data_IF_850861107023
#
_entry.id   IF_850861107023
#
_cell.length_a   1.000
_cell.length_b   1.000
_cell.length_c   1.000
_cell.angle_alpha   90.00
_cell.angle_beta   90.00
_cell.angle_gamma   90.00
#
_symmetry.space_group_name_H-M   'P 1'
#
loop_
_entity.id
_entity.type
_entity.pdbx_description
1 polymer ?
#
# COMPACT_ATOMS: atom_id res chain seq x y z
N UNK A 1 7.44 6.19 18.69
CA UNK A 1 7.68 5.72 16.86
C UNK A 1 6.94 7.14 16.59
N UNK A 2 7.66 7.21 15.46
CA UNK A 2 7.59 8.30 14.70
C UNK A 2 7.08 7.79 13.10
N UNK A 3 6.38 8.61 11.99
CA UNK A 3 6.68 8.15 10.67
C UNK A 3 7.66 9.31 10.40
N UNK A 4 8.20 8.78 9.43
CA UNK A 4 9.59 9.17 8.86
C UNK A 4 9.25 9.60 7.38
N UNK A 5 9.39 10.39 6.59
CA UNK A 5 10.45 10.84 5.18
C UNK A 5 11.85 10.70 5.24
N UNK A 6 12.42 9.35 5.43
CA UNK A 6 13.25 8.90 5.78
C UNK A 6 14.05 9.26 6.58
N UNK A 7 15.16 10.36 6.99
CA UNK A 7 15.58 10.56 8.23
C UNK A 7 14.48 11.73 8.98
N UNK A 8 13.63 12.20 8.28
CA UNK A 8 13.02 13.69 8.66
C UNK A 8 11.98 12.66 9.01
N UNK A 9 11.58 13.38 10.35
CA UNK A 9 10.21 12.79 11.13
C UNK A 9 9.31 14.06 10.88
N UNK A 10 8.02 13.09 10.29
CA UNK A 10 6.85 14.14 10.23
C UNK A 10 5.98 13.95 11.27
N UNK A 11 5.60 12.83 11.28
CA UNK A 11 4.27 12.75 12.70
C UNK A 11 4.69 11.49 13.62
N UNK A 12 3.78 11.67 14.89
CA UNK A 12 3.95 10.84 15.75
C UNK A 12 3.52 9.82 15.34
N UNK A 13 3.80 8.26 15.55
CA UNK A 13 2.82 7.07 14.81
C UNK A 13 1.74 7.11 15.39
N UNK A 14 1.76 7.24 16.78
CA UNK A 14 0.41 6.67 17.41
C UNK A 14 -0.68 7.40 17.36
N UNK A 15 -1.16 8.54 17.25
CA UNK A 15 -2.54 9.77 16.59
C UNK A 15 -2.46 8.60 14.98
N UNK A 16 -1.67 8.53 14.32
CA UNK A 16 -2.41 7.78 13.15
C UNK A 16 -2.54 6.18 13.18
N UNK A 17 -2.22 5.38 14.00
CA UNK A 17 -2.63 4.34 14.50
C UNK A 17 -4.14 4.52 14.91
N UNK A 18 -4.75 5.52 15.50
CA UNK A 18 -5.85 5.87 16.55
C UNK A 18 -6.78 6.32 15.43
N UNK A 19 -6.38 7.08 14.26
CA UNK A 19 -7.39 7.53 13.39
C UNK A 19 -7.56 6.21 12.24
N UNK A 20 -6.23 4.79 12.18
CA UNK A 20 -6.62 4.11 11.52
C UNK A 20 -7.79 3.21 11.91
N UNK A 21 -7.44 2.93 13.64
CA UNK A 21 -8.40 1.80 14.48
C UNK A 21 -10.13 2.94 13.99
N UNK A 22 -10.18 4.61 14.10
CA UNK A 22 -11.44 5.12 14.39
C UNK A 22 -12.33 5.09 13.07
N UNK A 23 -11.85 4.86 11.61
CA UNK A 23 -12.02 4.37 10.24
C UNK A 23 -12.66 2.97 10.19
N UNK A 24 -11.95 2.33 10.54
CA UNK A 24 -12.00 0.71 10.74
C UNK A 24 -13.57 0.49 11.69
N UNK A 25 -13.79 0.80 12.76
CA UNK A 25 -14.85 1.01 13.89
C UNK A 25 -15.70 1.79 13.49
N UNK A 26 -15.89 3.22 12.37
CA UNK A 26 -17.18 3.60 12.03
C UNK A 26 -17.38 3.22 10.69
N UNK A 27 -16.37 2.06 9.83
CA UNK A 27 -16.93 1.78 8.56
C UNK A 27 -17.67 0.38 8.44
N UNK A 28 -18.28 -0.23 7.64
CA UNK A 28 -18.77 -1.37 7.52
C UNK A 28 -18.13 -1.87 6.09
N UNK A 29 -17.44 -3.41 6.11
CA UNK A 29 -17.39 -3.64 5.00
C UNK A 29 -15.75 -3.46 4.61
N UNK A 30 -15.25 -2.04 4.79
CA UNK A 30 -14.02 -1.82 4.27
C UNK A 30 -12.79 -2.02 5.10
N UNK A 31 -12.12 -2.72 4.24
CA UNK A 31 -10.54 -3.44 4.54
C UNK A 31 -9.72 -2.34 4.38
N UNK A 32 -8.86 -2.69 5.26
CA UNK A 32 -7.18 -1.55 5.04
C UNK A 32 -6.14 -2.26 5.31
N UNK A 33 -5.53 -1.90 4.30
CA UNK A 33 -3.77 -2.66 4.11
C UNK A 33 -3.28 -1.28 4.63
N UNK A 34 -2.27 -1.53 5.50
CA UNK A 34 -1.32 -1.23 6.68
C UNK A 34 -0.07 -1.38 6.02
N UNK A 35 1.14 -0.74 5.36
CA UNK A 35 2.54 -1.34 5.14
C UNK A 35 3.16 -0.48 6.41
N UNK A 36 4.16 -1.04 7.14
CA UNK A 36 5.22 -0.83 8.26
C UNK A 36 6.67 -1.19 6.91
N UNK A 37 7.38 -0.22 6.36
CA UNK A 37 8.11 -0.56 4.86
C UNK A 37 9.19 -0.64 5.27
N UNK A 38 10.17 0.21 4.92
CA UNK A 38 11.57 0.79 4.99
C UNK A 38 12.86 1.07 6.16
N UNK A 39 11.95 1.06 7.41
CA UNK A 39 12.51 1.54 8.50
C UNK A 39 13.32 2.43 8.93
N UNK A 40 13.77 3.52 8.23
CA UNK A 40 14.95 3.98 7.57
C UNK A 40 16.23 4.47 8.82
N UNK A 41 15.20 4.41 10.13
CA UNK A 41 16.20 5.51 10.99
C UNK A 41 15.90 4.44 12.42
N UNK A 42 16.68 3.56 12.62
CA UNK A 42 17.10 3.10 14.00
C UNK A 42 16.65 2.05 14.39
N UNK A 43 16.65 0.83 13.17
CA UNK A 43 15.48 -0.38 13.63
C UNK A 43 16.74 -1.12 13.12
N UNK A 44 17.65 -1.11 12.05
CA UNK A 44 18.50 -1.78 11.63
C UNK A 44 19.33 -2.41 12.85
N UNK A 45 19.40 -3.82 12.61
CA UNK A 45 20.57 -4.77 13.66
C UNK A 45 19.98 -4.39 14.97
N UNK A 46 18.27 -3.65 15.20
CA UNK A 46 17.45 -3.79 16.69
C UNK A 46 16.42 -4.30 16.64
N UNK A 47 16.20 -5.71 16.70
CA UNK A 47 14.80 -5.99 17.09
C UNK A 47 14.40 -6.30 18.15
N UNK A 48 14.87 -5.38 19.08
CA UNK A 48 14.31 -5.15 20.90
C UNK A 48 13.01 -3.83 20.03
N UNK A 49 13.81 -3.07 18.87
CA UNK A 49 12.74 -1.90 18.39
C UNK A 49 11.64 -2.10 17.89
N UNK A 50 12.00 -3.08 16.90
CA UNK A 50 10.68 -4.19 16.17
C UNK A 50 10.06 -4.53 17.32
N UNK A 51 9.95 -5.04 18.47
CA UNK A 51 9.28 -5.98 19.11
C UNK A 51 8.40 -4.87 19.89
N UNK A 52 8.96 -3.98 20.30
CA UNK A 52 8.94 -2.72 20.52
C UNK A 52 7.37 -2.00 20.19
N UNK A 53 8.07 -1.90 18.84
CA UNK A 53 6.58 -1.47 17.88
C UNK A 53 5.27 -2.39 17.71
N UNK A 54 6.10 -4.00 17.73
CA UNK A 54 4.87 -4.76 17.09
C UNK A 54 3.98 -4.52 18.70
N UNK A 55 4.74 -4.71 20.11
CA UNK A 55 3.79 -4.50 21.14
C UNK A 55 2.87 -3.34 20.72
N UNK A 56 2.96 -1.98 20.19
CA UNK A 56 2.18 -0.85 19.75
C UNK A 56 1.23 -0.76 19.18
N UNK A 57 1.31 -1.73 18.03
CA UNK A 57 0.66 -2.10 17.11
C UNK A 57 -0.32 -3.18 17.37
N UNK A 58 0.23 -4.25 18.31
CA UNK A 58 -1.00 -4.98 18.70
C UNK A 58 -2.05 -4.50 19.60
N UNK A 59 -1.43 -3.49 20.44
CA UNK A 59 -1.97 -2.79 21.46
C UNK A 59 -3.31 -2.04 20.67
N UNK A 60 -3.17 -1.30 19.53
CA UNK A 60 -3.78 -0.22 19.14
C UNK A 60 -4.80 -0.86 17.81
N UNK A 61 -4.16 -2.34 17.41
CA UNK A 61 -4.53 -2.41 16.19
C UNK A 61 -5.20 -4.22 15.65
N UNK A 62 -4.19 -4.84 16.98
CA UNK A 62 -4.10 -6.12 16.98
C UNK A 62 -5.48 -6.64 16.75
N UNK A 63 -6.72 -6.31 17.57
CA UNK A 63 -7.84 -7.05 17.39
C UNK A 63 -8.38 -6.98 16.18
N UNK A 64 -7.94 -5.83 14.99
CA UNK A 64 -8.82 -5.66 13.86
C UNK A 64 -8.07 -6.43 12.66
N UNK A 65 -7.08 -6.94 13.36
CA UNK A 65 -5.94 -7.74 12.33
C UNK A 65 -6.30 -9.03 11.40
N UNK A 66 -6.16 -9.19 10.55
CA UNK A 66 -6.67 -10.78 9.82
C UNK A 66 -5.64 -11.16 10.10
N UNK A 67 -5.45 -12.46 10.80
CA UNK A 67 -4.12 -13.29 10.82
C UNK A 67 -3.27 -13.93 10.01
N UNK A 68 -1.82 -13.64 9.57
CA UNK A 68 -1.60 -14.15 8.11
C UNK A 68 -1.65 -15.48 7.36
N UNK A 69 -1.79 -16.41 8.49
CA UNK A 69 -2.38 -18.04 7.87
C UNK A 69 -3.77 -17.88 8.23
N UNK A 70 -4.35 -16.96 8.33
CA UNK A 70 -5.74 -17.13 7.82
C UNK A 70 -6.24 -16.78 6.37
N UNK A 71 -5.06 -16.68 5.66
CA UNK A 71 -5.27 -15.65 3.93
C UNK A 71 -4.48 -16.51 3.02
N UNK A 72 -5.13 -17.31 1.76
CA UNK A 72 -3.94 -17.56 0.79
C UNK A 72 -4.20 -16.71 -0.48
N UNK A 73 -3.93 -17.04 -1.52
CA UNK A 73 -3.95 -16.34 -2.89
C UNK A 73 -5.25 -16.93 -3.33
N UNK A 74 -6.31 -17.95 -2.70
CA UNK A 74 -7.40 -17.84 -3.07
C UNK A 74 -8.20 -17.28 -2.03
N UNK A 75 -8.12 -16.71 -1.10
CA UNK A 75 -9.09 -16.24 -0.09
C UNK A 75 -9.88 -15.12 -0.94
N UNK A 76 -10.96 -15.06 -0.71
CA UNK A 76 -11.93 -13.75 -1.33
C UNK A 76 -12.45 -13.44 -0.31
N UNK A 77 -12.58 -11.39 -1.26
CA UNK A 77 -13.22 -10.35 0.30
C UNK A 77 -14.47 -11.15 1.17
N UNK A 78 -15.39 -11.98 0.81
CA UNK A 78 -16.35 -12.77 1.37
C UNK A 78 -16.14 -13.33 2.19
N UNK A 79 -15.00 -13.79 2.27
CA UNK A 79 -14.19 -15.03 3.33
C UNK A 79 -13.76 -13.91 4.41
N UNK A 80 -13.58 -13.00 3.95
CA UNK A 80 -13.06 -11.97 5.00
C UNK A 80 -14.44 -11.10 5.57
N UNK A 81 -15.22 -11.00 4.74
CA UNK A 81 -16.55 -10.19 5.76
C UNK A 81 -17.73 -11.26 6.42
N UNK A 82 -17.22 -12.51 5.93
CA UNK A 82 -18.20 -13.53 6.66
C UNK A 82 -17.64 -13.88 7.95
N UNK A 83 -16.32 -13.86 8.27
CA UNK A 83 -15.88 -13.95 9.10
C UNK A 83 -16.07 -13.56 10.88
N UNK A 84 -16.40 -14.09 11.12
CA UNK A 84 -17.14 -14.02 12.88
C UNK A 84 -16.51 -12.83 13.48
N UNK A 85 -14.98 -12.80 13.54
CA UNK A 85 -14.18 -11.76 14.46
C UNK A 85 -14.01 -10.44 13.74
N UNK A 86 -14.73 -10.33 12.21
CA UNK A 86 -15.00 -9.10 11.51
C UNK A 86 -13.53 -8.30 11.52
N UNK A 87 -11.70 -9.19 11.40
CA UNK A 87 -10.39 -8.68 11.26
C UNK A 87 -10.92 -8.60 10.16
N UNK A 88 -10.80 -6.89 9.52
CA UNK A 88 -10.24 -6.20 8.44
C UNK A 88 -9.36 -5.08 8.19
N UNK A 89 -8.53 -5.59 8.60
CA UNK A 89 -7.22 -4.89 8.58
C UNK A 89 -5.86 -6.01 8.45
N UNK A 90 -5.30 -5.37 7.06
CA UNK A 90 -3.84 -6.16 6.97
C UNK A 90 -2.87 -5.23 7.24
N UNK A 91 -1.73 -5.72 8.01
CA UNK A 91 -1.04 -5.06 8.78
C UNK A 91 0.71 -5.62 7.93
N UNK A 92 1.17 -5.39 6.66
CA UNK A 92 2.46 -5.30 5.97
C UNK A 92 3.81 -5.18 7.15
N UNK A 93 4.58 -6.01 7.11
CA UNK A 93 5.45 -5.35 7.74
C UNK A 93 7.01 -5.87 7.41
N UNK A 94 7.69 -4.84 6.83
CA UNK A 94 9.06 -4.93 6.08
C UNK A 94 10.17 -5.68 6.87
N UNK A 95 10.35 -6.09 8.22
CA UNK A 95 10.83 -6.76 8.52
C UNK A 95 10.88 -8.13 8.58
N UNK A 96 11.25 -9.07 7.39
CA UNK A 96 10.36 -10.68 6.89
C UNK A 96 10.94 -11.49 8.68
N UNK A 97 11.70 -11.24 9.19
CA UNK A 97 12.02 -11.97 10.67
C UNK A 97 10.98 -11.96 11.95
N UNK A 98 10.97 -10.56 11.81
CA UNK A 98 9.82 -9.97 12.39
C UNK A 98 8.47 -9.97 12.53
N UNK A 99 7.97 -10.13 11.28
CA UNK A 99 6.92 -10.84 10.79
C UNK A 99 6.70 -11.95 11.24
N UNK A 100 7.58 -13.23 10.75
CA UNK A 100 7.52 -14.56 10.93
C UNK A 100 7.31 -14.74 12.65
N UNK A 101 7.42 -14.39 13.17
CA UNK A 101 7.69 -14.12 14.87
C UNK A 101 6.00 -13.62 15.04
N UNK A 102 5.20 -13.40 14.57
CA UNK A 102 4.04 -12.73 15.21
C UNK A 102 2.85 -13.34 13.50
N UNK A 103 1.56 -13.98 14.38
CA UNK A 103 0.58 -14.95 13.97
C UNK A 103 -0.13 -14.06 13.03
N UNK A 104 -0.25 -12.74 13.40
CA UNK A 104 -1.03 -11.66 12.24
C UNK A 104 -0.23 -10.65 11.72
N UNK A 105 1.01 -10.56 11.61
CA UNK A 105 1.68 -9.41 11.04
C UNK A 105 1.90 -10.65 9.38
N UNK A 106 1.80 -9.87 8.24
CA UNK A 106 2.11 -10.01 7.06
C UNK A 106 3.50 -10.17 6.41
N UNK A 107 3.65 -10.75 5.64
CA UNK A 107 5.33 -10.30 5.28
C UNK A 107 5.16 -8.95 4.36
N UNK A 108 6.53 -8.60 4.25
CA UNK A 108 6.57 -7.50 3.32
C UNK A 108 6.10 -7.36 1.92
N UNK A 109 5.02 -6.23 2.08
CA UNK A 109 4.49 -6.13 0.70
C UNK A 109 4.89 -5.37 -0.11
N UNK A 110 5.18 -6.09 -1.44
CA UNK A 110 6.27 -6.20 -2.44
C UNK A 110 5.93 -4.53 -3.28
N UNK A 111 6.59 -3.41 -3.19
CA UNK A 111 6.43 -2.23 -4.24
C UNK A 111 7.15 -2.50 -5.19
N UNK A 112 6.59 -1.88 -6.55
CA UNK A 112 6.49 -2.04 -7.62
C UNK A 112 7.71 -0.50 -7.75
N UNK A 113 8.19 0.11 -7.20
CA UNK A 113 9.05 1.65 -7.10
C UNK A 113 10.26 1.26 -8.46
N UNK A 114 9.65 2.27 -9.41
CA UNK A 114 10.48 2.83 -10.49
C UNK A 114 11.59 3.69 -10.42
N UNK A 115 11.72 4.67 -9.30
CA UNK A 115 12.38 5.83 -9.19
C UNK A 115 12.65 6.38 -10.27
N UNK A 116 11.55 6.84 -11.08
CA UNK A 116 11.56 7.34 -11.95
C UNK A 116 11.17 8.45 -12.29
N UNK A 117 11.68 9.82 -12.72
CA UNK A 117 11.90 11.43 -12.62
C UNK A 117 11.48 11.80 -14.06
N UNK A 118 10.67 11.03 -14.87
CA UNK A 118 10.21 11.57 -16.31
C UNK A 118 8.57 10.13 -16.48
N UNK A 119 7.51 10.82 -16.94
CA UNK A 119 6.20 9.91 -17.28
C UNK A 119 6.09 9.16 -18.06
N UNK A 120 7.23 9.48 -19.08
CA UNK A 120 7.57 8.36 -19.97
C UNK A 120 8.33 6.92 -19.39
N UNK A 121 9.32 7.41 -18.61
CA UNK A 121 9.80 6.52 -17.69
C UNK A 121 9.26 5.73 -16.71
N UNK A 122 8.73 6.43 -15.81
CA UNK A 122 7.69 5.86 -14.86
C UNK A 122 6.57 4.35 -15.73
N UNK A 123 5.83 5.29 -16.68
CA UNK A 123 5.09 4.47 -17.96
C UNK A 123 5.71 2.97 -18.16
N UNK A 124 6.64 3.18 -18.68
CA UNK A 124 7.90 2.01 -19.08
C UNK A 124 8.02 1.29 -18.06
N UNK A 125 8.21 1.59 -17.02
CA UNK A 125 8.31 0.28 -15.89
C UNK A 125 7.02 0.42 -15.48
N UNK A 126 6.46 0.48 -14.63
CA UNK A 126 4.76 0.30 -14.57
C UNK A 126 4.33 -0.90 -15.56
N UNK A 127 4.59 -0.69 -17.44
CA UNK A 127 4.23 -1.80 -18.17
C UNK A 127 4.64 -3.01 -17.42
N UNK A 128 6.41 -3.18 -17.49
CA UNK A 128 7.05 -4.18 -17.16
C UNK A 128 6.80 -4.80 -15.74
N UNK A 129 6.26 -4.25 -14.74
CA UNK A 129 5.57 -4.00 -13.67
C UNK A 129 4.41 -4.64 -13.87
N UNK A 130 3.72 -4.58 -14.91
CA UNK A 130 2.07 -5.36 -14.99
C UNK A 130 2.14 -6.85 -15.57
N UNK A 131 3.06 -6.67 -17.32
CA UNK A 131 3.59 -7.68 -17.64
C UNK A 131 4.15 -8.85 -16.89
N UNK A 132 5.17 -8.43 -15.49
CA UNK A 132 5.46 -9.64 -15.01
C UNK A 132 4.67 -9.89 -14.56
N UNK A 133 3.37 -9.29 -13.73
CA UNK A 133 2.77 -9.69 -12.95
C UNK A 133 1.66 -10.71 -13.78
N UNK A 134 1.28 -10.46 -14.94
CA UNK A 134 0.89 -11.87 -15.56
C UNK A 134 1.11 -12.83 -15.38
N UNK A 135 2.65 -13.14 -15.14
CA UNK A 135 3.35 -14.37 -15.52
C UNK A 135 3.56 -14.70 -13.67
N UNK A 136 3.26 -14.12 -12.22
CA UNK A 136 3.52 -14.51 -11.46
C UNK A 136 2.26 -15.71 -10.65
N UNK A 137 2.60 -16.30 -9.70
CA UNK A 137 1.48 -16.25 -8.89
C UNK A 137 0.47 -14.96 -8.00
N UNK A 138 -0.74 -16.15 -7.92
CA UNK A 138 -1.52 -14.44 -7.50
C UNK A 138 -0.53 -14.22 -6.29
N UNK A 139 -0.47 -12.77 -5.90
CA UNK A 139 0.40 -12.71 -4.36
C UNK A 139 -0.70 -10.91 -4.32
N UNK A 140 -0.72 -10.29 -3.43
CA UNK A 140 -0.43 -8.66 -3.15
C UNK A 140 0.54 -8.59 -3.82
N UNK A 141 0.76 -7.01 -4.55
CA UNK A 141 1.76 -6.13 -4.23
C UNK A 141 0.78 -4.79 -5.01
N UNK A 142 1.91 -3.78 -4.82
CA UNK A 142 1.71 -2.43 -5.15
C UNK A 142 2.96 -1.77 -6.45
N UNK A 143 1.43 -0.99 -7.25
CA UNK A 143 2.17 -0.72 -8.28
C UNK A 143 2.17 0.87 -7.86
N UNK A 144 3.37 1.48 -7.12
CA UNK A 144 4.10 2.89 -6.93
C UNK A 144 4.03 3.81 -7.87
N UNK A 145 2.96 4.51 -8.21
CA UNK A 145 2.22 4.96 -9.55
C UNK A 145 2.50 6.64 -9.30
N UNK A 146 4.07 6.66 -8.91
CA UNK A 146 4.65 7.88 -8.37
C UNK A 146 5.77 8.31 -9.16
N UNK A 147 6.36 9.86 -9.45
CA UNK A 147 7.18 10.33 -9.69
C UNK A 147 8.52 10.24 -8.50
N UNK A 148 9.90 10.05 -8.67
CA UNK A 148 10.89 10.35 -7.07
C UNK A 148 11.70 11.81 -7.81
N UNK A 149 11.16 12.99 -7.01
CA UNK A 149 12.17 13.85 -7.09
C UNK A 149 13.51 13.62 -7.48
N UNK A 150 14.48 14.16 -7.73
CA UNK A 150 15.99 14.41 -7.66
C UNK A 150 16.64 14.95 -6.07
N UNK A 151 17.16 13.63 -5.27
CA UNK A 151 17.79 14.80 -3.68
C UNK A 151 17.75 15.96 -3.62
N UNK A 152 18.28 16.57 -5.01
CA UNK A 152 18.64 17.93 -5.33
C UNK A 152 17.33 19.03 -5.40
N UNK A 153 16.16 18.37 -5.81
CA UNK A 153 14.84 18.83 -5.68
C UNK A 153 14.14 18.88 -4.89
N UNK A 154 14.59 17.97 -3.95
CA UNK A 154 13.57 17.60 -2.60
C UNK A 154 14.20 18.81 -1.51
N UNK A 155 15.54 19.15 -1.96
CA UNK A 155 16.50 19.78 -1.01
C UNK A 155 15.88 21.63 -0.97
N UNK A 156 15.94 22.06 -2.05
CA UNK A 156 15.15 23.38 -2.53
C UNK A 156 13.82 23.31 -2.78
N UNK A 157 12.91 22.40 -3.10
CA UNK A 157 11.84 22.99 -3.40
C UNK A 157 10.41 21.60 -2.85
N UNK A 158 11.18 20.81 -1.78
CA UNK A 158 9.85 19.77 -1.74
C UNK A 158 8.39 19.36 -2.21
N UNK A 159 7.77 20.45 -1.52
CA UNK A 159 6.14 20.93 -1.79
C UNK A 159 5.95 21.04 -3.29
N UNK A 160 6.68 22.17 -3.85
CA UNK A 160 6.35 22.26 -5.45
C UNK A 160 7.12 21.49 -5.98
N UNK A 161 8.22 20.80 -5.85
CA UNK A 161 8.64 19.77 -6.98
C UNK A 161 7.32 18.56 -7.23
N UNK A 162 7.37 17.84 -5.81
CA UNK A 162 6.32 16.44 -5.60
C UNK A 162 4.97 16.88 -6.07
N UNK A 163 4.59 18.49 -6.24
CA UNK A 163 3.20 18.91 -6.22
C UNK A 163 2.85 18.64 -7.93
N UNK A 164 4.07 19.62 -8.63
CA UNK A 164 4.44 19.70 -10.49
C UNK A 164 4.55 17.82 -10.76
N UNK A 165 5.31 17.49 -10.23
CA UNK A 165 5.54 16.03 -10.93
C UNK A 165 4.61 14.91 -10.67
N UNK A 166 3.42 15.04 -9.80
CA UNK A 166 2.23 14.66 -9.60
C UNK A 166 1.44 14.49 -10.49
N UNK A 167 1.28 16.60 -10.78
CA UNK A 167 0.23 17.07 -12.16
C UNK A 167 0.68 16.37 -13.32
N UNK A 168 2.12 16.19 -13.39
CA UNK A 168 2.23 15.76 -15.12
C UNK A 168 1.76 13.99 -15.03
N UNK A 169 1.51 13.09 -13.84
CA UNK A 169 1.84 11.61 -14.08
C UNK A 169 -0.11 11.54 -13.61
N UNK A 170 -0.71 12.82 -12.65
CA UNK A 170 -1.41 11.86 -12.54
C UNK A 170 -3.10 12.28 -13.69
N UNK A 171 -2.92 12.87 -14.44
CA UNK A 171 -3.76 12.84 -15.48
C UNK A 171 -3.36 11.71 -17.01
N UNK A 172 -2.49 11.18 -16.84
CA UNK A 172 -2.16 9.93 -17.38
C UNK A 172 -2.46 8.75 -16.91
N UNK A 173 -2.30 8.81 -15.20
CA UNK A 173 -2.98 8.00 -15.04
C UNK A 173 -3.97 6.59 -14.47
N UNK A 174 -4.88 8.09 -14.76
CA UNK A 174 -6.42 7.66 -14.84
C UNK A 174 -6.98 6.83 -16.17
N UNK A 175 -5.85 7.72 -17.41
CA UNK A 175 -6.21 6.73 -18.73
C UNK A 175 -5.28 5.58 -19.26
N UNK A 176 -4.22 5.29 -18.47
CA UNK A 176 -3.68 4.11 -18.37
C UNK A 176 -4.16 2.60 -17.44
N UNK A 177 -4.49 3.10 -16.07
CA UNK A 177 -5.28 2.10 -15.63
C UNK A 177 -6.66 1.89 -15.87
N UNK A 178 -7.33 2.86 -16.54
CA UNK A 178 -8.84 2.21 -16.93
C UNK A 178 -8.47 1.60 -18.13
N UNK A 179 -7.46 1.93 -19.21
CA UNK A 179 -7.78 1.32 -20.48
C UNK A 179 -6.87 0.10 -20.65
N UNK A 180 -5.67 0.15 -20.04
CA UNK A 180 -4.88 -1.07 -20.48
C UNK A 180 -4.83 -2.24 -19.28
N UNK A 181 -4.46 -0.97 -17.56
CA UNK A 181 -3.88 -2.34 -16.43
C UNK A 181 -5.15 -2.43 -16.05
N UNK A 182 -5.73 -2.26 -15.80
CA UNK A 182 -7.20 -2.63 -14.83
C UNK A 182 -7.42 -4.47 -14.25
N UNK A 183 -6.73 -5.27 -15.50
CA UNK A 183 -7.44 -6.59 -15.36
C UNK A 183 -6.24 -7.63 -14.35
N UNK A 184 -4.67 -6.80 -13.90
CA UNK A 184 -3.85 -7.17 -14.19
C UNK A 184 -2.97 -6.43 -12.73
N UNK A 185 -3.75 -5.34 -12.43
CA UNK A 185 -3.59 -4.51 -11.10
C UNK A 185 -3.96 -4.93 -9.77
N UNK A 186 -3.42 -4.67 -8.78
CA UNK A 186 -3.77 -5.03 -7.60
C UNK A 186 -3.91 -3.97 -6.76
N UNK A 187 -2.83 -3.41 -6.06
CA UNK A 187 -2.88 -1.80 -5.37
C UNK A 187 -2.53 -0.68 -6.03
N UNK A 188 -2.63 0.16 -5.92
CA UNK A 188 -1.98 1.19 -6.81
C UNK A 188 -2.04 2.20 -5.77
N UNK A 189 -0.40 2.75 -5.66
CA UNK A 189 -0.16 4.02 -4.56
C UNK A 189 0.53 5.43 -5.52
N UNK A 190 -0.41 6.37 -5.37
CA UNK A 190 -0.40 7.84 -5.78
C UNK A 190 -0.07 8.62 -5.48
N UNK A 191 0.67 9.90 -5.52
CA UNK A 191 0.64 10.76 -5.07
C UNK A 191 -0.80 12.04 -5.14
N UNK A 192 -0.93 12.84 -4.19
CA UNK A 192 -2.02 13.49 -4.21
C UNK A 192 -3.33 13.15 -4.93
N UNK A 193 -3.86 12.04 -4.49
CA UNK A 193 -5.50 11.14 -5.07
C UNK A 193 -6.05 12.13 -5.47
N UNK A 194 -6.35 13.36 -5.36
CA UNK A 194 -7.46 14.14 -6.16
C UNK A 194 -6.85 14.85 -7.05
N UNK A 195 -5.93 14.88 -7.47
CA UNK A 195 -5.21 15.05 -9.23
C UNK A 195 -5.96 13.83 -9.87
N UNK A 196 -6.15 12.73 -9.80
CA UNK A 196 -6.41 11.81 -10.32
C UNK A 196 -7.56 11.11 -9.96
N UNK A 197 -8.53 10.53 -11.28
CA UNK A 197 -9.44 9.39 -10.99
C UNK A 197 -9.58 8.05 -10.34
N UNK A 198 -8.04 7.62 -9.67
CA UNK A 198 -7.91 5.99 -9.44
C UNK A 198 -9.21 5.39 -8.53
N UNK A 199 -9.72 5.97 -7.68
CA UNK A 199 -10.97 5.90 -6.73
C UNK A 199 -11.16 5.27 -7.76
N UNK A 200 -12.36 6.00 -8.37
CA UNK A 200 -13.49 5.67 -9.50
C UNK A 200 -13.38 4.39 -10.28
N UNK A 201 -12.16 4.21 -11.15
CA UNK A 201 -11.29 3.50 -11.67
C UNK A 201 -11.52 2.37 -10.73
N UNK A 202 -10.95 2.20 -9.77
CA UNK A 202 -10.64 1.17 -9.16
C UNK A 202 -12.28 0.10 -8.83
N UNK A 203 -13.31 1.11 -8.52
CA UNK A 203 -14.10 0.86 -8.02
C UNK A 203 -15.35 -0.28 -9.43
N UNK A 204 -14.86 0.99 -10.75
CA UNK A 204 -15.14 0.62 -11.86
C UNK A 204 -14.59 -1.26 -12.56
N UNK A 205 -13.46 -1.04 -12.10
CA UNK A 205 -12.65 -2.10 -12.33
C UNK A 205 -12.71 -3.06 -11.81
N UNK A 206 -13.30 -3.43 -10.71
CA UNK A 206 -13.58 -4.69 -10.06
C UNK A 206 -14.98 -5.07 -9.96
N UNK A 207 -16.03 -4.18 -10.64
CA UNK A 207 -17.27 -3.81 -11.20
C UNK A 207 -17.04 -5.19 -12.74
N UNK A 208 -16.15 -4.12 -13.12
CA UNK A 208 -16.53 -5.14 -14.87
C UNK A 208 -15.65 -6.46 -14.26
N UNK A 209 -14.60 -6.82 -13.52
CA UNK A 209 -14.14 -7.64 -13.18
C UNK A 209 -15.14 -9.07 -13.04
N UNK A 210 -16.53 -8.67 -11.87
CA UNK A 210 -17.57 -9.43 -11.37
C UNK A 210 -18.53 -9.92 -12.73
N UNK A 211 -18.35 -9.21 -13.88
CA UNK A 211 -19.46 -9.11 -14.91
C UNK A 211 -18.91 -10.04 -15.93
N UNK A 212 -17.01 -10.34 -16.18
CA UNK A 212 -16.63 -11.22 -16.67
C UNK A 212 -16.47 -12.68 -16.17
N UNK A 213 -16.57 -12.83 -14.80
CA UNK A 213 -16.78 -14.28 -14.26
C UNK A 213 -17.85 -14.37 -14.24
N UNK A 214 -19.16 -14.21 -14.68
CA UNK A 214 -20.66 -14.41 -14.28
C UNK A 214 -20.91 -14.35 -15.97
N UNK A 215 -20.04 -14.04 -16.48
CA UNK A 215 -20.47 -14.72 -18.67
C UNK A 215 -19.79 -15.98 -18.85
#
# INVERSE_FOLDING_TARGET
FWVNHDLIRVAPLLPVLREVKRFILKTQGEIVILDFHRFPVGFHGRPARHKRLVSLLTRELGSFALQSSSASASTLLRDIWEHRDNRRLIVAYGDKTIAAESDWLWGPLPQMWGNQQTTSGLRNFLQRSMDNAKQRAPALWAAMAELTPTPLDVMFNPTGSLRAMADAVNRNLTSWFRNQWWPHTNIVASDFFLGNNLIDIAVSANLRKINMVES
#
